data_IF_098011752155
#
_entry.id   IF_098011752155
#
_cell.length_a   1.000
_cell.length_b   1.000
_cell.length_c   1.000
_cell.angle_alpha   90.00
_cell.angle_beta   90.00
_cell.angle_gamma   90.00
#
_symmetry.space_group_name_H-M   'P 1'
#
loop_
_entity.id
_entity.type
_entity.pdbx_description
1 polymer ?
#
# COMPACT_ATOMS: atom_id res chain seq x y z
N UNK A 1 15.54 -2.18 -3.18
CA UNK A 1 14.18 -2.11 -2.62
C UNK A 1 13.52 -4.20 -3.10
N UNK A 2 13.61 -4.89 -1.79
CA UNK A 2 12.34 -5.88 -1.98
C UNK A 2 11.06 -5.94 -1.95
N UNK A 3 10.53 -6.24 -2.83
CA UNK A 3 9.29 -6.34 -3.43
C UNK A 3 8.01 -7.17 -1.92
N UNK A 4 8.65 -8.15 -1.38
CA UNK A 4 7.97 -8.80 -0.47
C UNK A 4 8.13 -8.27 0.89
N UNK A 5 9.54 -7.28 1.15
CA UNK A 5 9.67 -6.72 2.16
C UNK A 5 8.32 -5.41 2.55
N UNK A 6 8.35 -4.85 1.23
CA UNK A 6 7.26 -3.79 1.02
C UNK A 6 6.13 -4.35 1.49
N UNK A 7 5.35 -5.66 0.82
CA UNK A 7 4.46 -6.12 1.14
C UNK A 7 4.01 -6.69 2.40
N UNK A 8 5.23 -6.94 3.22
CA UNK A 8 4.86 -6.84 4.23
C UNK A 8 4.87 -5.63 5.35
N UNK A 9 5.73 -4.55 4.60
CA UNK A 9 4.96 -3.48 5.88
C UNK A 9 3.72 -2.52 5.56
N UNK A 10 3.44 -2.79 4.26
CA UNK A 10 2.48 -2.23 3.68
C UNK A 10 1.06 -3.06 4.68
N UNK A 11 1.63 -4.78 4.55
CA UNK A 11 0.24 -4.92 5.36
C UNK A 11 0.12 -4.60 6.55
N UNK A 12 1.30 -4.59 7.55
CA UNK A 12 0.99 -3.77 8.67
C UNK A 12 0.70 -2.85 8.63
N UNK A 13 0.53 -1.57 8.12
CA UNK A 13 -0.04 -0.49 7.97
C UNK A 13 -1.49 -0.59 7.59
N UNK A 14 -1.79 -1.53 6.56
CA UNK A 14 -3.38 -1.86 6.36
C UNK A 14 -3.62 -2.58 7.38
N UNK A 15 -3.40 -2.78 8.29
CA UNK A 15 -4.24 -3.48 9.49
C UNK A 15 -4.50 -2.11 10.41
N UNK A 16 -3.83 -1.45 10.45
CA UNK A 16 -3.81 -0.17 11.68
C UNK A 16 -4.89 0.62 10.84
N UNK A 17 -4.88 0.52 9.88
CA UNK A 17 -6.56 1.17 9.13
C UNK A 17 -7.26 0.97 8.81
N UNK A 18 -7.20 -0.69 8.58
CA UNK A 18 -8.16 -1.36 8.23
C UNK A 18 -8.54 -2.74 9.69
N UNK A 19 -9.00 -2.83 10.82
CA UNK A 19 -8.43 -3.92 11.91
C UNK A 19 -9.06 -5.06 11.56
N UNK A 20 -10.19 -4.89 10.27
CA UNK A 20 -11.06 -6.52 10.10
C UNK A 20 -9.95 -6.95 9.35
N UNK A 21 -8.72 -7.22 8.41
CA UNK A 21 -8.14 -7.43 7.84
C UNK A 21 -7.03 -8.23 8.64
N UNK A 22 -7.12 -8.38 10.02
CA UNK A 22 -5.93 -8.78 11.12
C UNK A 22 -6.59 -10.54 10.85
N UNK A 23 -5.87 -11.36 10.55
CA UNK A 23 -6.32 -13.00 10.52
C UNK A 23 -6.32 -12.62 8.85
N UNK A 24 -6.45 -11.95 8.19
CA UNK A 24 -7.36 -12.63 6.69
C UNK A 24 -6.35 -12.85 5.93
N UNK A 25 -6.36 -13.32 5.01
CA UNK A 25 -5.27 -13.45 3.84
C UNK A 25 -5.57 -12.95 2.93
N UNK A 26 -4.53 -11.90 2.24
CA UNK A 26 -5.30 -11.40 1.11
C UNK A 26 -3.78 -11.18 0.74
N UNK A 27 -3.57 -10.87 -1.01
CA UNK A 27 -2.51 -11.05 -1.58
C UNK A 27 -2.24 -9.93 -2.44
N UNK A 28 -1.09 -9.55 -3.06
CA UNK A 28 -0.68 -8.41 -3.45
C UNK A 28 -1.73 -7.94 -5.12
N UNK A 29 -2.39 -9.15 -5.17
CA UNK A 29 -3.71 -8.79 -6.64
C UNK A 29 -4.66 -8.35 -6.17
N UNK A 30 -4.85 -7.96 -4.88
CA UNK A 30 -6.41 -7.55 -4.17
C UNK A 30 -6.43 -6.23 -3.95
N UNK A 31 -7.63 -5.47 -4.69
CA UNK A 31 -7.92 -3.80 -3.93
C UNK A 31 -7.95 -3.40 -2.54
N UNK A 32 -7.31 -2.55 -2.18
CA UNK A 32 -6.84 -1.86 -0.87
C UNK A 32 -8.94 -1.33 -0.80
N UNK A 33 -9.51 -0.94 -1.88
CA UNK A 33 -11.00 -0.68 -1.68
C UNK A 33 -11.68 -1.66 -1.34
N UNK A 34 -11.78 -3.26 -2.27
CA UNK A 34 -12.23 -4.26 -2.12
C UNK A 34 -11.77 -4.79 -0.63
N UNK A 35 -11.02 -4.42 -0.15
CA UNK A 35 -10.43 -4.90 1.40
C UNK A 35 -10.84 -3.96 2.91
N UNK A 36 -11.73 -2.88 2.05
CA UNK A 36 -12.62 -1.68 2.75
C UNK A 36 -11.88 -0.74 2.77
N UNK A 37 -10.95 -0.36 2.46
CA UNK A 37 -9.88 1.24 2.30
C UNK A 37 -11.08 2.02 1.65
N UNK A 38 -11.50 3.51 2.53
CA UNK A 38 -12.50 4.10 1.57
C UNK A 38 -11.23 5.32 1.21
N UNK A 39 -11.48 6.38 0.75
CA UNK A 39 -10.57 7.04 -0.87
C UNK A 39 -9.34 7.61 0.36
N UNK A 40 -10.25 8.46 1.22
CA UNK A 40 -8.98 8.41 2.57
C UNK A 40 -8.56 7.57 3.27
N UNK A 41 -8.39 6.48 3.59
CA UNK A 41 -7.55 5.53 4.38
C UNK A 41 -6.90 4.91 3.40
N UNK A 42 -6.99 4.97 2.27
CA UNK A 42 -5.88 4.80 1.00
C UNK A 42 -5.04 5.77 0.62
N UNK A 43 -5.28 7.42 1.20
CA UNK A 43 -4.09 8.07 0.83
C UNK A 43 -3.30 7.70 1.81
N UNK A 44 -4.02 7.94 3.36
CA UNK A 44 -3.06 8.10 4.46
C UNK A 44 -2.20 6.57 4.73
N UNK A 45 -2.81 5.38 4.09
CA UNK A 45 -2.34 4.06 4.02
C UNK A 45 -0.69 4.30 3.23
N UNK A 46 -0.94 4.88 2.03
CA UNK A 46 -0.08 5.30 0.88
C UNK A 46 0.95 6.55 1.53
N UNK A 47 0.79 7.08 2.17
CA UNK A 47 1.72 8.49 3.18
C UNK A 47 2.49 8.03 3.92
N UNK A 48 1.72 7.11 4.86
CA UNK A 48 2.67 6.15 6.21
C UNK A 48 3.75 4.95 5.19
N UNK A 49 3.14 4.33 4.12
CA UNK A 49 4.26 3.26 3.57
C UNK A 49 5.38 3.93 3.10
N UNK A 50 5.29 5.60 2.36
CA UNK A 50 6.52 6.33 1.84
C UNK A 50 7.17 6.80 2.71
N UNK A 51 6.39 7.33 3.76
CA UNK A 51 7.11 8.00 5.14
C UNK A 51 7.88 6.54 5.88
N UNK A 52 7.63 5.24 6.01
CA UNK A 52 8.61 4.87 6.22
C UNK A 52 9.59 3.69 5.75
N UNK A 53 9.41 3.84 4.67
CA UNK A 53 10.36 3.35 3.71
C UNK A 53 11.26 4.66 2.93
N UNK A 54 10.77 5.96 3.22
CA UNK A 54 11.55 7.12 3.52
C UNK A 54 11.36 7.30 1.88
N UNK A 55 10.41 6.95 1.15
CA UNK A 55 10.35 7.65 -0.34
C UNK A 55 9.89 8.77 -0.85
N UNK A 56 10.09 9.57 -1.70
CA UNK A 56 9.10 10.19 -1.82
C UNK A 56 8.71 10.29 -3.69
N UNK A 57 7.36 9.68 -3.90
CA UNK A 57 6.50 9.62 -4.84
C UNK A 57 5.21 10.97 -5.17
N UNK A 58 5.25 11.26 -5.96
CA UNK A 58 4.07 11.99 -6.39
C UNK A 58 2.46 11.59 -6.10
N UNK A 59 1.56 11.82 -5.39
CA UNK A 59 0.49 11.41 -5.14
C UNK A 59 -0.36 10.63 -6.32
N UNK A 60 -0.34 11.79 -6.93
CA UNK A 60 -0.91 11.71 -8.18
C UNK A 60 -0.88 10.21 -8.91
N UNK A 61 0.65 9.48 -8.64
CA UNK A 61 1.02 8.28 -9.40
C UNK A 61 0.34 7.13 -9.16
N UNK A 62 -0.36 7.36 -7.98
CA UNK A 62 -1.69 6.17 -7.07
C UNK A 62 -2.83 6.18 -7.55
N UNK A 63 -3.12 7.59 -8.73
CA UNK A 63 -4.79 7.71 -8.76
C UNK A 63 -5.09 6.58 -9.57
N UNK A 64 -4.64 5.74 -9.87
CA UNK A 64 -5.10 4.51 -11.12
C UNK A 64 -4.36 3.12 -10.43
N UNK A 65 -3.85 2.89 -9.47
CA UNK A 65 -3.13 1.94 -8.45
C UNK A 65 -4.45 1.16 -8.98
N UNK A 66 -4.38 0.16 -9.03
CA UNK A 66 -6.08 -0.97 -8.79
C UNK A 66 -5.67 -2.00 -7.79
N UNK A 67 -4.50 -2.44 -7.86
CA UNK A 67 -4.21 -3.53 -6.08
C UNK A 67 -2.91 -2.91 -5.47
N UNK A 68 -2.78 -3.69 -4.62
CA UNK A 68 -1.61 -3.71 -3.83
C UNK A 68 -0.16 -3.43 -4.36
N UNK A 69 0.05 -4.71 -5.65
CA UNK A 69 0.86 -4.94 -6.47
C UNK A 69 1.39 -3.70 -7.26
N UNK A 70 0.38 -3.23 -7.53
CA UNK A 70 0.78 -1.86 -8.52
C UNK A 70 1.16 -0.91 -7.57
N UNK A 71 0.52 -0.35 -6.40
CA UNK A 71 1.23 0.17 -5.56
C UNK A 71 2.89 0.25 -4.78
N UNK A 72 3.30 -1.42 -4.79
CA UNK A 72 4.55 -1.71 -5.15
C UNK A 72 5.14 -1.48 -6.11
N UNK A 73 4.84 -1.62 -6.64
CA UNK A 73 5.81 -1.09 -8.68
C UNK A 73 5.95 0.20 -8.23
N UNK A 74 4.82 1.36 -8.10
CA UNK A 74 5.32 2.45 -8.09
C UNK A 74 6.40 3.09 -6.29
N UNK A 75 6.71 2.29 -5.97
CA UNK A 75 7.10 2.67 -4.75
C UNK A 75 8.14 2.46 -4.81
N UNK A 76 8.64 1.29 -5.83
CA UNK A 76 10.02 0.00 -6.17
C UNK A 76 10.55 0.99 -7.22
N UNK A 77 9.62 1.66 -8.05
CA UNK A 77 10.53 2.07 -9.13
C UNK A 77 10.84 4.02 -8.67
N UNK A 78 10.82 4.17 -7.95
CA UNK A 78 11.55 5.58 -7.46
C UNK A 78 12.76 5.56 -6.59
N UNK A 79 12.90 4.28 -6.65
CA UNK A 79 14.24 3.65 -5.70
C UNK A 79 15.37 3.71 -6.23
N UNK A 80 15.68 4.15 -7.87
CA UNK A 80 16.81 4.20 -8.87
C UNK A 80 17.40 5.59 -8.49
#
# INVERSE_FOLDING_TARGET
>A
MNREEVFEKLSEIMIEYIPELNGVTFTMEDSLHELGANSVDRMDIIVDIMEELGVKVSITKFANAKNIKEIIDILCEEYV
#
